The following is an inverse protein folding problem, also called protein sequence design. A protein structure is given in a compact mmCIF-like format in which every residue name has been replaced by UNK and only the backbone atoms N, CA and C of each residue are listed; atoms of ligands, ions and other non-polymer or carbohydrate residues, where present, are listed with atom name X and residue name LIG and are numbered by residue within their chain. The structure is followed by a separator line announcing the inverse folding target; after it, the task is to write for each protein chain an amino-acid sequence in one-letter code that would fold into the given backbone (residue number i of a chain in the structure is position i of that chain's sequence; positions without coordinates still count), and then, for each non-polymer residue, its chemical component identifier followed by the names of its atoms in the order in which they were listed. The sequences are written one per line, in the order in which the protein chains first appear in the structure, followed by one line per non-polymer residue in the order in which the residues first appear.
data_IF_080959685938
#
_entry.id   IF_080959685938
#
_cell.length_a   1.000
_cell.length_b   1.000
_cell.length_c   1.000
_cell.angle_alpha   90.00
_cell.angle_beta   90.00
_cell.angle_gamma   90.00
#
_symmetry.space_group_name_H-M   'P 1'
#
loop_
_entity.id
_entity.type
_entity.pdbx_description
1 polymer ?
#
# COMPACT_ATOMS: atom_id res chain seq x y z
N UNK A 1 2.04 34.03 12.19
CA UNK A 1 2.07 33.64 10.74
C UNK A 1 0.08 32.35 11.67
N UNK A 2 -0.73 32.13 10.58
CA UNK A 2 -1.54 31.46 10.66
C UNK A 2 -0.96 29.60 10.24
N UNK A 3 -1.54 28.85 11.23
CA UNK A 3 -1.14 27.14 10.48
C UNK A 3 -2.50 27.45 9.87
N UNK A 4 -2.10 26.32 8.63
CA UNK A 4 -3.27 25.94 7.57
C UNK A 4 -3.24 24.46 6.90
N UNK A 5 -4.32 24.09 6.34
CA UNK A 5 -4.56 22.86 6.08
C UNK A 5 -5.22 23.15 4.40
N UNK A 6 -4.50 23.10 3.72
CA UNK A 6 -4.44 22.76 1.58
C UNK A 6 -5.14 21.81 1.59
N UNK A 7 -6.28 21.57 0.87
CA UNK A 7 -7.21 20.11 0.64
C UNK A 7 -7.20 20.59 -0.95
N UNK A 8 -7.99 19.88 -1.65
CA UNK A 8 -8.36 20.11 -3.31
C UNK A 8 -9.82 19.53 -2.95
N UNK A 9 -10.84 20.58 -3.43
CA UNK A 9 -12.33 20.97 -2.96
C UNK A 9 -13.61 19.99 -3.40
N UNK A 10 -12.68 19.44 -4.93
CA UNK A 10 -13.44 17.74 -5.04
C UNK A 10 -13.67 16.67 -4.65
N UNK A 11 -12.49 16.59 -3.69
CA UNK A 11 -12.16 15.05 -3.42
C UNK A 11 -12.26 15.21 -1.88
N UNK A 12 -11.85 16.52 -1.02
CA UNK A 12 -11.66 16.11 0.41
C UNK A 12 -9.94 16.36 0.71
N UNK A 13 -9.03 15.72 -0.47
CA UNK A 13 -7.52 15.06 -0.47
C UNK A 13 -7.20 16.26 0.26
N UNK A 14 -6.60 15.86 1.77
CA UNK A 14 -5.57 17.52 2.38
C UNK A 14 -4.31 16.91 1.36
N UNK A 15 -3.23 17.68 1.30
CA UNK A 15 -2.59 18.11 -0.07
C UNK A 15 -1.43 18.32 0.59
N UNK A 16 -1.36 19.44 1.69
CA UNK A 16 -0.20 20.22 2.39
C UNK A 16 -0.87 20.66 3.73
N UNK A 17 0.29 20.83 4.69
CA UNK A 17 -0.38 21.83 6.40
C UNK A 17 0.87 22.53 6.10
N UNK A 18 1.01 23.99 6.82
CA UNK A 18 1.80 24.69 6.96
C UNK A 18 1.66 25.60 7.90
N UNK A 19 2.48 27.11 7.58
CA UNK A 19 2.16 28.09 7.71
C UNK A 19 2.39 29.21 7.51
N UNK A 20 1.82 29.98 7.05
CA UNK A 20 1.77 31.44 5.97
C UNK A 20 1.08 32.86 7.00
N UNK A 21 1.46 33.94 6.39
CA UNK A 21 0.82 35.31 6.85
C UNK A 21 -0.50 35.35 5.53
N UNK A 22 -0.57 35.23 4.33
CA UNK A 22 -1.27 34.85 3.06
C UNK A 22 -2.24 33.75 3.25
N UNK A 23 -2.77 33.25 4.23
CA UNK A 23 -3.49 32.16 3.84
C UNK A 23 -4.49 32.43 2.95
N UNK A 24 -5.13 32.93 2.72
CA UNK A 24 -6.28 33.46 1.78
C UNK A 24 -5.94 33.08 0.62
N UNK A 25 -4.50 33.78 0.16
CA UNK A 25 -3.96 33.74 -1.23
C UNK A 25 -3.81 32.13 -1.77
N UNK A 26 -3.75 31.23 -1.09
CA UNK A 26 -4.22 29.58 -1.18
C UNK A 26 -5.22 29.09 -1.69
N UNK A 27 -6.46 29.84 -1.07
CA UNK A 27 -7.79 29.46 -1.86
C UNK A 27 -7.80 29.81 -3.26
N UNK A 28 -8.04 28.80 -3.98
CA UNK A 28 -8.28 28.73 -5.56
C UNK A 28 -9.83 28.01 -5.82
N UNK A 29 -10.50 28.03 -7.16
CA UNK A 29 -11.53 27.57 -7.43
C UNK A 29 -11.64 25.50 -6.92
N UNK A 30 -10.38 24.71 -6.95
CA UNK A 30 -10.37 23.77 -7.21
C UNK A 30 -9.51 23.42 -5.54
N UNK A 31 -8.94 24.67 -4.80
CA UNK A 31 -8.11 24.05 -3.74
C UNK A 31 -8.79 25.46 -2.69
N UNK A 32 -9.39 24.57 -0.88
CA UNK A 32 -9.81 25.46 -0.16
C UNK A 32 -8.67 25.06 1.25
N UNK A 33 -8.73 25.90 1.99
CA UNK A 33 -7.90 26.25 2.76
C UNK A 33 -8.98 26.52 4.16
N UNK A 34 -8.04 25.47 5.22
CA UNK A 34 -8.76 25.65 6.63
C UNK A 34 -7.41 26.10 7.45
N UNK A 35 -7.94 27.13 7.98
CA UNK A 35 -6.61 27.22 9.17
C UNK A 35 -7.19 27.13 10.73
N UNK A 36 -6.49 25.78 10.72
CA UNK A 36 -6.60 24.52 12.08
C UNK A 36 -4.62 24.59 12.67
N UNK A 37 -5.03 24.31 13.82
CA UNK A 37 -3.67 24.34 14.41
C UNK A 37 -3.50 23.04 14.83
N UNK A 38 -4.34 21.76 14.88
CA UNK A 38 -4.23 21.28 15.71
C UNK A 38 -3.76 19.29 14.63
N UNK A 39 -3.89 19.81 13.42
CA UNK A 39 -3.79 18.60 12.37
C UNK A 39 -1.79 18.69 11.92
N UNK A 40 -1.62 17.59 13.34
CA UNK A 40 0.11 17.01 12.89
C UNK A 40 0.53 15.74 11.80
N UNK A 41 -0.51 15.67 11.56
CA UNK A 41 -0.73 14.34 11.10
C UNK A 41 -1.61 14.87 9.12
N UNK A 42 -0.82 14.95 8.16
CA UNK A 42 -2.07 15.31 7.00
C UNK A 42 -2.61 13.75 6.26
N UNK A 43 -1.73 13.19 6.76
CA UNK A 43 -1.93 11.15 5.86
C UNK A 43 -3.01 10.66 6.99
N UNK A 44 -3.82 11.49 7.84
CA UNK A 44 -4.41 10.76 8.87
C UNK A 44 -5.66 11.49 8.50
N UNK A 45 -5.78 12.64 7.80
CA UNK A 45 -7.02 13.08 7.81
C UNK A 45 -7.54 13.83 6.48
N UNK A 46 -8.87 13.95 6.32
CA UNK A 46 -9.08 14.76 5.15
C UNK A 46 -10.50 15.34 4.97
N UNK A 47 -11.09 16.35 4.45
CA UNK A 47 -11.73 17.72 4.64
C UNK A 47 -13.12 17.44 3.61
N UNK A 48 -14.18 16.79 4.14
CA UNK A 48 -15.74 16.72 4.03
C UNK A 48 -16.81 17.76 4.56
N UNK A 49 -17.71 18.60 3.59
CA UNK A 49 -18.24 19.57 3.75
C UNK A 49 -17.67 20.74 4.89
N UNK A 50 -16.46 20.85 4.49
CA UNK A 50 -15.59 22.06 4.72
C UNK A 50 -14.99 21.90 6.51
N UNK A 51 -15.10 20.36 6.90
CA UNK A 51 -14.50 20.01 8.32
C UNK A 51 -13.51 19.40 8.20
N UNK A 52 -12.38 19.28 8.64
CA UNK A 52 -11.71 17.61 8.98
C UNK A 52 -12.16 16.99 9.93
N UNK A 53 -11.80 15.81 8.76
CA UNK A 53 -12.38 14.78 9.47
C UNK A 53 -10.87 13.70 9.31
N UNK A 54 -11.19 12.71 10.71
CA UNK A 54 -10.00 11.59 10.66
C UNK A 54 -10.35 10.34 10.20
N UNK A 55 -9.54 10.25 9.31
CA UNK A 55 -9.63 8.77 9.05
C UNK A 55 -9.76 7.64 9.53
N UNK A 56 -10.18 6.58 9.67
CA UNK A 56 -10.29 5.13 10.92
C UNK A 56 -9.23 4.39 10.50
N UNK A 57 -8.28 3.74 11.64
CA UNK A 57 -7.60 3.16 11.46
C UNK A 57 -7.20 2.44 9.83
N UNK A 58 -6.17 2.27 9.38
CA UNK A 58 -5.89 1.30 8.43
C UNK A 58 -5.89 0.06 8.59
N UNK A 59 -7.41 -0.64 7.79
CA UNK A 59 -7.66 -2.43 8.15
C UNK A 59 -6.70 -3.09 7.68
N UNK A 60 -6.06 -3.10 6.81
CA UNK A 60 -4.56 -3.86 6.27
C UNK A 60 -3.83 -3.10 5.64
N UNK A 61 -2.56 -3.25 5.48
CA UNK A 61 -1.45 -2.82 4.20
C UNK A 61 -2.35 -2.69 2.60
N UNK A 62 -3.30 -3.51 2.63
CA UNK A 62 -3.98 -3.47 1.21
C UNK A 62 -4.79 -2.80 0.72
N UNK A 63 -5.55 -1.64 1.90
CA UNK A 63 -6.59 -0.81 1.40
C UNK A 63 -5.67 0.30 1.16
N UNK A 64 -6.43 1.12 0.34
CA UNK A 64 -6.37 2.92 -0.03
C UNK A 64 -7.14 3.56 0.56
N UNK A 65 -7.00 4.75 1.38
CA UNK A 65 -8.40 5.87 1.61
C UNK A 65 -8.57 6.16 -0.15
N UNK A 66 -10.43 6.02 0.08
CA UNK A 66 -10.88 6.35 -1.33
C UNK A 66 -11.56 7.68 -0.57
N UNK A 67 -10.87 8.90 -0.95
CA UNK A 67 -11.31 10.38 -0.74
C UNK A 67 -13.04 10.42 -0.85
N UNK A 68 -13.10 10.50 -2.34
CA UNK A 68 -14.46 10.57 -2.74
C UNK A 68 -15.71 9.97 -1.84
N UNK A 69 -15.17 8.24 -1.41
CA UNK A 69 -16.06 7.67 -0.87
C UNK A 69 -16.25 7.49 1.08
N UNK A 70 -15.11 8.84 1.22
CA UNK A 70 -14.56 8.75 2.56
C UNK A 70 -14.33 7.29 3.08
N UNK A 71 -13.86 6.44 2.90
CA UNK A 71 -13.59 5.15 3.55
C UNK A 71 -12.56 4.90 2.74
N UNK A 72 -12.34 3.37 3.56
CA UNK A 72 -11.08 2.47 2.93
C UNK A 72 -11.21 1.69 2.39
N UNK A 73 -10.57 1.53 1.01
CA UNK A 73 -11.08 0.69 -0.13
C UNK A 73 -10.12 -0.57 -0.11
N UNK A 74 -9.85 -1.90 -0.49
CA UNK A 74 -8.84 -2.83 -0.76
C UNK A 74 -8.53 -2.90 -2.53
N UNK A 75 -7.93 -2.47 -2.86
CA UNK A 75 -7.06 -2.67 -3.15
C UNK A 75 -6.26 -4.30 -3.52
N UNK A 76 -6.97 -4.81 -4.69
CA UNK A 76 -6.34 -5.99 -5.24
C UNK A 76 -4.54 -6.05 -5.38
N UNK A 77 -4.55 -5.12 -6.41
CA UNK A 77 -2.99 -4.70 -6.62
C UNK A 77 -2.23 -4.69 -5.67
N UNK A 78 -2.44 -3.99 -4.28
CA UNK A 78 -1.41 -3.94 -3.41
C UNK A 78 -1.38 -5.14 -2.76
N UNK A 79 -2.44 -6.26 -2.58
CA UNK A 79 -2.39 -7.45 -2.25
C UNK A 79 -1.70 -8.34 -3.11
N UNK A 80 -1.78 -8.38 -4.48
CA UNK A 80 -0.71 -9.25 -5.29
C UNK A 80 0.47 -8.77 -5.39
N UNK A 81 0.78 -7.35 -5.24
CA UNK A 81 2.49 -7.04 -5.30
C UNK A 81 2.75 -8.08 -4.08
N UNK A 82 2.61 -7.63 -3.14
CA UNK A 82 2.84 -8.53 -1.77
C UNK A 82 3.22 -10.11 -2.16
N UNK A 83 2.44 -10.65 -2.49
CA UNK A 83 2.51 -11.81 -2.94
C UNK A 83 3.66 -12.32 -3.95
N UNK A 84 3.50 -11.30 -4.88
CA UNK A 84 4.94 -11.34 -6.09
C UNK A 84 6.23 -11.09 -5.28
N UNK A 85 6.28 -9.85 -4.33
CA UNK A 85 7.40 -10.37 -3.21
C UNK A 85 7.97 -10.94 -3.12
N UNK A 86 7.02 -11.83 -2.06
CA UNK A 86 7.12 -13.09 -1.26
C UNK A 86 7.38 -13.87 -2.38
N UNK A 87 7.20 -14.29 -3.50
CA UNK A 87 7.50 -15.20 -4.56
C UNK A 87 8.89 -14.78 -4.60
N UNK A 88 9.37 -13.97 -4.81
CA UNK A 88 10.20 -13.71 -5.77
C UNK A 88 11.65 -13.37 -4.27
N UNK A 89 11.34 -13.77 -3.47
CA UNK A 89 12.37 -13.49 -1.81
C UNK A 89 12.63 -15.55 -1.61
N UNK A 90 11.29 -15.98 -1.92
CA UNK A 90 11.40 -17.44 -1.77
C UNK A 90 12.21 -18.22 -3.18
N UNK A 91 11.41 -17.75 -4.02
CA UNK A 91 12.85 -18.31 -5.38
C UNK A 91 14.18 -18.02 -5.11
N UNK A 92 14.61 -16.24 -4.62
CA UNK A 92 15.97 -15.93 -4.66
C UNK A 92 16.76 -16.64 -3.31
N UNK A 93 15.93 -17.02 -2.30
CA UNK A 93 16.51 -18.20 -1.07
C UNK A 93 17.04 -19.40 -1.88
N UNK A 94 16.71 -19.65 -2.90
CA UNK A 94 16.54 -21.09 -3.35
C UNK A 94 16.67 -21.27 -4.40
N UNK A 95 18.19 -20.13 -5.16
CA UNK A 95 18.39 -20.02 -6.38
C UNK A 95 19.75 -21.21 -6.02
N UNK A 96 20.43 -21.10 -5.43
CA UNK A 96 21.56 -22.40 -4.60
C UNK A 96 21.36 -23.89 -4.93
N UNK A 97 20.17 -23.59 -5.09
CA UNK A 97 19.56 -25.65 -5.32
C UNK A 97 19.33 -26.15 -6.73
N UNK A 98 20.12 -24.72 -7.53
CA UNK A 98 19.99 -24.68 -8.94
C UNK A 98 21.71 -24.83 -10.15
N UNK A 99 22.69 -24.61 -8.87
CA UNK A 99 24.34 -25.03 -9.22
C UNK A 99 24.70 -26.57 -9.38
N UNK A 100 25.53 -26.55 -10.36
CA UNK A 100 25.66 -27.94 -10.89
C UNK A 100 26.30 -28.96 -9.62
N UNK A 101 27.08 -28.18 -8.53
CA UNK A 101 27.45 -28.54 -7.96
C UNK A 101 26.66 -29.14 -6.75
N UNK A 102 25.10 -29.09 -6.54
CA UNK A 102 24.10 -30.10 -6.05
C UNK A 102 23.31 -31.24 -6.40
N UNK A 103 23.31 -31.81 -5.00
CA UNK A 103 23.24 -33.16 -5.62
C UNK A 103 21.92 -33.20 -6.30
N UNK A 104 21.68 -34.28 -7.01
CA UNK A 104 20.50 -34.49 -8.00
C UNK A 104 19.48 -34.69 -7.61
N UNK A 105 19.03 -35.40 -6.51
CA UNK A 105 17.63 -35.27 -5.64
C UNK A 105 17.45 -34.37 -4.82
N UNK A 106 18.28 -33.35 -4.43
CA UNK A 106 18.38 -31.79 -3.68
C UNK A 106 17.68 -31.34 -4.87
N UNK A 107 18.12 -31.51 -6.00
CA UNK A 107 17.84 -30.58 -7.02
C UNK A 107 16.47 -30.63 -8.05
N UNK A 108 15.83 -31.77 -8.17
CA UNK A 108 14.72 -32.90 -8.21
C UNK A 108 13.53 -32.24 -7.21
N UNK A 109 13.97 -31.98 -5.82
CA UNK A 109 13.02 -31.76 -5.09
C UNK A 109 12.69 -30.13 -5.21
N UNK A 110 13.38 -29.17 -5.37
CA UNK A 110 13.77 -27.89 -5.17
C UNK A 110 13.11 -27.14 -6.85
N UNK A 111 13.05 -28.12 -7.94
CA UNK A 111 12.82 -27.85 -9.38
C UNK A 111 10.59 -27.54 -9.05
N UNK A 112 10.63 -28.76 -8.90
CA UNK A 112 8.99 -29.00 -8.49
C UNK A 112 8.48 -27.77 -7.48
N UNK A 113 9.16 -27.40 -6.09
CA UNK A 113 8.49 -26.35 -5.83
C UNK A 113 9.35 -25.02 -6.05
N UNK A 114 10.19 -24.43 -7.18
CA UNK A 114 10.31 -23.05 -7.59
C UNK A 114 8.92 -23.17 -8.81
N UNK A 115 8.81 -24.43 -8.90
CA UNK A 115 7.81 -24.11 -10.40
C UNK A 115 6.24 -23.57 -9.52
N UNK A 116 6.10 -24.45 -8.48
CA UNK A 116 4.92 -24.10 -7.67
C UNK A 116 4.84 -22.23 -6.99
N UNK A 117 5.96 -22.31 -6.78
CA UNK A 117 5.97 -20.78 -6.53
C UNK A 117 5.98 -20.05 -8.13
N UNK A 118 6.57 -19.97 -8.54
CA UNK A 118 6.42 -19.32 -10.11
C UNK A 118 4.83 -19.34 -10.55
N UNK A 119 4.41 -19.96 -10.41
CA UNK A 119 2.47 -20.61 -10.54
C UNK A 119 1.66 -19.47 -9.19
N UNK A 120 2.17 -19.22 -8.38
CA UNK A 120 1.55 -18.63 -7.42
C UNK A 120 0.46 -17.63 -7.75
N UNK A 121 0.77 -16.73 -8.73
CA UNK A 121 -0.24 -16.10 -9.59
C UNK A 121 -1.66 -16.34 -10.49
N UNK A 122 -1.42 -18.15 -10.66
CA UNK A 122 -2.74 -18.25 -11.37
C UNK A 122 -3.96 -18.51 -10.50
N UNK A 123 -3.35 -18.71 -8.90
CA UNK A 123 -4.24 -18.71 -7.63
C UNK A 123 -5.04 -17.16 -8.04
N UNK A 124 -6.57 -17.58 -7.18
CA UNK A 124 -7.45 -16.53 -7.36
C UNK A 124 -7.62 -15.38 -6.21
N UNK A 125 -7.35 -15.74 -5.34
CA UNK A 125 -7.11 -15.15 -3.88
C UNK A 125 -5.96 -14.33 -3.74
N UNK A 126 -5.35 -13.23 -3.32
CA UNK A 126 -4.10 -12.73 -2.80
C UNK A 126 -4.59 -12.96 -1.49
N UNK A 127 -5.18 -12.95 -1.07
CA UNK A 127 -5.52 -12.76 0.17
C UNK A 127 -5.60 -14.04 1.51
N UNK A 128 -5.57 -15.12 0.40
CA UNK A 128 -5.60 -16.72 0.29
C UNK A 128 -4.48 -17.41 -0.12
N UNK A 129 -3.68 -17.27 -0.24
CA UNK A 129 -2.48 -17.67 -0.79
C UNK A 129 -1.97 -19.15 -0.32
N UNK A 130 -1.92 -20.37 -1.19
CA UNK A 130 -1.45 -21.08 -0.63
C UNK A 130 -0.34 -21.64 -1.03
N UNK A 131 0.66 -21.52 -0.36
CA UNK A 131 2.25 -21.36 -0.85
C UNK A 131 2.88 -22.98 -0.75
N UNK A 132 4.04 -23.39 -1.49
CA UNK A 132 4.42 -24.89 -1.11
C UNK A 132 5.45 -24.86 0.15
N UNK A 133 5.17 -26.38 0.48
CA UNK A 133 6.26 -26.13 1.39
C UNK A 133 7.86 -26.50 1.05
N UNK A 134 8.78 -25.87 1.52
CA UNK A 134 9.89 -25.70 1.65
C UNK A 134 10.49 -27.36 1.56
N UNK A 135 11.25 -27.66 0.45
CA UNK A 135 12.01 -29.00 0.52
C UNK A 135 12.93 -29.59 2.12
N UNK A 136 12.60 -30.55 2.39
CA UNK A 136 13.87 -30.80 3.31
C UNK A 136 15.22 -31.05 2.78
N UNK A 137 16.32 -30.73 3.10
CA UNK A 137 17.57 -31.01 2.66
C UNK A 137 17.89 -32.08 2.95
#
# INVERSE_FOLDING_TARGET
MKKYVLYEKKTGKVLSSGTSFYVERLETDELGVIIDESVNDVQKVYVRNGQIMHMTDKPSPFHEWDYVRSAWVFSEELAWRDVRMKRNTLLQQSDWTQLPDVPALTMQAWIDYRQKLRDITNQQDPMNIVWPSKPSN
#
